data_IF_611621825721
#
_entry.id   IF_611621825721
#
_cell.length_a   1.000
_cell.length_b   1.000
_cell.length_c   1.000
_cell.angle_alpha   90.00
_cell.angle_beta   90.00
_cell.angle_gamma   90.00
#
_symmetry.space_group_name_H-M   'P 1'
#
loop_
_entity.id
_entity.type
_entity.pdbx_description
1 polymer ?
#
# COMPACT_ATOMS: atom_id res chain seq x y z
N UNK A 1 30.68 -12.87 53.82
CA UNK A 1 29.39 -11.69 53.43
C UNK A 1 29.65 -11.95 51.99
N UNK A 2 28.58 -12.53 50.99
CA UNK A 2 28.25 -13.13 49.88
C UNK A 2 27.37 -12.10 49.25
N UNK A 3 28.17 -11.15 48.42
CA UNK A 3 27.58 -10.38 47.52
C UNK A 3 26.98 -10.79 46.38
N UNK A 4 25.37 -11.32 46.34
CA UNK A 4 24.57 -11.60 45.24
C UNK A 4 24.89 -9.89 44.33
N UNK A 5 25.49 -10.56 43.52
CA UNK A 5 25.09 -9.67 42.31
C UNK A 5 24.09 -10.38 41.44
N UNK A 6 23.31 -10.18 41.84
CA UNK A 6 21.52 -10.06 41.13
C UNK A 6 21.39 -9.02 40.12
N UNK A 7 22.43 -9.06 39.49
CA UNK A 7 22.19 -8.22 37.44
C UNK A 7 20.69 -9.25 37.28
N UNK A 8 19.49 -8.90 37.59
CA UNK A 8 18.18 -9.51 36.92
C UNK A 8 19.02 -9.86 35.40
N UNK A 9 18.74 -10.77 34.10
CA UNK A 9 18.71 -10.32 32.93
C UNK A 9 17.45 -9.74 32.53
N UNK A 10 17.86 -7.85 32.73
CA UNK A 10 16.69 -7.24 32.09
C UNK A 10 16.82 -7.76 30.87
N UNK A 11 15.47 -8.79 30.62
CA UNK A 11 15.08 -9.27 29.66
C UNK A 11 14.50 -8.22 28.82
N UNK A 12 15.47 -7.77 27.40
CA UNK A 12 14.75 -7.27 26.62
C UNK A 12 13.63 -7.86 25.92
N UNK A 13 12.20 -7.50 26.72
CA UNK A 13 10.90 -7.23 26.46
C UNK A 13 10.69 -6.08 24.87
N UNK A 14 12.21 -6.16 23.91
CA UNK A 14 12.60 -5.30 22.61
C UNK A 14 13.15 -6.63 21.54
N UNK A 15 12.86 -7.26 21.09
CA UNK A 15 12.49 -6.07 19.76
C UNK A 15 11.95 -6.86 18.89
N UNK A 16 11.27 -7.45 18.84
CA UNK A 16 10.58 -8.84 17.68
C UNK A 16 9.23 -9.01 18.17
N UNK A 17 8.45 -7.95 18.20
CA UNK A 17 6.97 -7.92 17.56
C UNK A 17 6.88 -8.89 16.32
N UNK A 18 6.08 -10.06 17.14
CA UNK A 18 6.13 -11.36 16.28
C UNK A 18 6.12 -11.01 14.61
N UNK A 19 7.24 -12.32 13.66
CA UNK A 19 6.91 -11.85 12.14
C UNK A 19 5.12 -12.13 11.70
N UNK A 20 4.44 -12.94 12.44
CA UNK A 20 2.91 -13.01 12.33
C UNK A 20 2.57 -11.67 12.22
N UNK A 21 2.86 -10.76 13.48
CA UNK A 21 1.62 -9.63 12.98
C UNK A 21 2.05 -8.58 12.31
N UNK A 22 3.72 -8.45 11.86
CA UNK A 22 4.04 -7.96 10.88
C UNK A 22 3.29 -8.35 9.23
N UNK A 23 3.98 -9.78 9.47
CA UNK A 23 3.02 -9.95 8.16
C UNK A 23 1.19 -9.74 8.41
N UNK A 24 1.15 -9.55 8.97
CA UNK A 24 -0.86 -9.88 9.17
C UNK A 24 -1.01 -8.27 9.30
N UNK A 25 -0.38 -7.39 9.47
CA UNK A 25 -0.15 -5.80 9.20
C UNK A 25 0.18 -5.34 7.44
N UNK A 26 1.19 -6.16 7.04
CA UNK A 26 1.45 -5.84 5.71
C UNK A 26 0.38 -6.71 4.47
N UNK A 27 -0.07 -7.40 4.90
CA UNK A 27 -1.81 -8.21 4.25
C UNK A 27 -2.56 -7.27 4.03
N UNK A 28 -2.83 -6.42 5.50
CA UNK A 28 -3.98 -5.16 5.68
C UNK A 28 -3.79 -4.41 4.42
N UNK A 29 -2.56 -4.05 4.89
CA UNK A 29 -1.59 -2.60 3.69
C UNK A 29 -2.26 -2.91 2.62
N UNK A 30 -1.57 -4.28 2.03
CA UNK A 30 -2.25 -4.44 0.80
C UNK A 30 -3.48 -4.33 0.03
N UNK A 31 -4.29 -5.01 0.94
CA UNK A 31 -5.84 -4.54 1.12
C UNK A 31 -6.38 -3.60 0.77
N UNK A 32 -5.58 -2.44 1.49
CA UNK A 32 -5.96 -1.21 1.83
C UNK A 32 -5.59 -0.43 0.26
N UNK A 33 -4.51 -0.65 -0.18
CA UNK A 33 -3.82 -0.48 -1.19
C UNK A 33 -4.74 -0.64 -2.61
N UNK A 34 -5.44 -2.17 -2.29
CA UNK A 34 -6.19 -2.85 -3.92
C UNK A 34 -7.60 -1.89 -3.57
N UNK A 35 -7.91 -1.22 -2.59
CA UNK A 35 -9.59 -0.72 -2.42
C UNK A 35 -8.99 0.98 -3.00
N UNK A 36 -7.53 1.45 -2.82
CA UNK A 36 -7.24 2.88 -3.43
C UNK A 36 -7.08 2.85 -4.44
N UNK A 37 -7.13 1.69 -5.57
CA UNK A 37 -6.41 1.37 -6.76
C UNK A 37 -7.72 1.41 -7.61
N UNK A 38 -8.76 0.78 -6.96
CA UNK A 38 -10.44 0.57 -7.33
C UNK A 38 -10.72 2.50 -7.19
N UNK A 39 -10.33 2.75 -6.19
CA UNK A 39 -11.46 4.17 -5.91
C UNK A 39 -10.56 5.59 -6.97
N UNK A 40 -9.39 4.98 -7.62
CA UNK A 40 -8.63 5.71 -8.35
C UNK A 40 -9.30 5.21 -9.92
N UNK A 41 -9.58 4.03 -10.52
CA UNK A 41 -9.97 3.41 -11.30
C UNK A 41 -11.54 3.93 -11.75
N UNK A 42 -11.85 3.87 -10.61
CA UNK A 42 -13.33 4.81 -10.87
C UNK A 42 -13.66 6.27 -10.84
N UNK A 43 -13.10 6.91 -10.44
CA UNK A 43 -12.40 8.36 -10.55
C UNK A 43 -12.27 8.55 -12.12
N UNK A 44 -11.55 7.51 -12.40
CA UNK A 44 -11.06 7.90 -13.91
C UNK A 44 -11.76 7.66 -15.32
N UNK A 45 -12.98 6.56 -14.27
CA UNK A 45 -14.37 6.25 -15.62
C UNK A 45 -14.94 7.08 -15.53
N UNK A 46 -15.48 7.81 -14.87
CA UNK A 46 -16.32 8.45 -14.04
C UNK A 46 -16.16 9.64 -15.42
N UNK A 47 -14.41 10.19 -15.04
CA UNK A 47 -14.12 11.46 -15.83
C UNK A 47 -14.17 10.98 -17.29
N UNK A 48 -13.47 10.02 -17.98
CA UNK A 48 -13.35 9.53 -18.97
C UNK A 48 -15.74 9.55 -19.57
N UNK A 49 -16.36 8.66 -18.90
CA UNK A 49 -17.69 9.20 -19.13
C UNK A 49 -18.58 10.39 -19.42
N UNK A 50 -17.89 11.20 -18.38
CA UNK A 50 -18.32 12.35 -18.65
C UNK A 50 -17.99 13.61 -19.65
N UNK A 51 -16.35 13.44 -20.07
CA UNK A 51 -15.89 13.77 -21.30
C UNK A 51 -16.60 13.40 -22.39
N UNK A 52 -17.10 11.89 -22.44
CA UNK A 52 -17.67 11.28 -23.81
C UNK A 52 -19.58 12.21 -23.80
N UNK A 53 -19.75 12.59 -22.54
CA UNK A 53 -20.87 12.91 -22.40
C UNK A 53 -21.36 14.96 -23.29
N UNK A 54 -20.16 15.49 -23.00
CA UNK A 54 -20.06 16.92 -23.02
C UNK A 54 -20.00 16.88 -24.62
N UNK A 55 -19.00 15.89 -25.14
CA UNK A 55 -18.76 16.05 -26.73
C UNK A 55 -19.93 15.93 -27.56
N UNK A 56 -20.47 14.75 -26.83
CA UNK A 56 -22.04 14.73 -27.99
C UNK A 56 -23.10 15.69 -27.62
N UNK A 57 -23.27 16.23 -26.69
CA UNK A 57 -24.19 17.35 -26.21
C UNK A 57 -23.78 18.70 -27.20
N UNK A 58 -22.72 18.99 -28.43
CA UNK A 58 -22.74 19.97 -28.75
C UNK A 58 -21.96 21.55 -28.23
N UNK A 59 -22.10 21.70 -27.02
CA UNK A 59 -21.15 22.48 -26.41
C UNK A 59 -19.42 22.55 -26.84
N UNK A 60 -19.40 23.93 -26.92
CA UNK A 60 -18.12 23.86 -27.56
C UNK A 60 -17.29 24.59 -26.35
N UNK A 61 -17.55 23.94 -24.45
CA UNK A 61 -16.15 24.11 -23.89
C UNK A 61 -15.44 23.00 -23.80
N UNK A 62 -14.37 23.64 -24.70
CA UNK A 62 -13.01 22.96 -24.50
C UNK A 62 -12.61 22.51 -22.89
N UNK A 63 -13.01 21.61 -22.17
CA UNK A 63 -12.66 20.76 -21.28
C UNK A 63 -11.35 20.50 -21.44
N UNK A 64 -10.44 21.06 -21.34
CA UNK A 64 -8.64 20.99 -21.03
C UNK A 64 -8.91 19.49 -19.55
N UNK A 65 -9.16 18.48 -20.25
CA UNK A 65 -9.23 17.22 -19.13
C UNK A 65 -7.56 16.74 -18.84
N UNK A 66 -6.38 17.05 -19.59
CA UNK A 66 -5.13 16.05 -19.45
C UNK A 66 -4.39 15.95 -18.63
N UNK A 67 -4.99 17.47 -17.88
CA UNK A 67 -3.41 17.66 -16.15
C UNK A 67 -4.10 16.45 -14.87
N UNK A 68 -5.49 15.84 -15.35
CA UNK A 68 -5.87 15.02 -13.84
C UNK A 68 -5.90 13.65 -14.06
N UNK A 69 -5.83 13.22 -15.63
CA UNK A 69 -5.55 11.31 -15.64
C UNK A 69 -4.22 11.03 -15.58
N UNK A 70 -3.40 12.40 -15.98
CA UNK A 70 -2.06 11.70 -15.53
C UNK A 70 -1.44 11.54 -14.16
N UNK A 71 -1.91 13.08 -13.56
CA UNK A 71 -2.07 12.23 -11.76
C UNK A 71 -2.68 11.33 -11.08
N UNK A 72 -3.45 10.77 -11.44
CA UNK A 72 -4.17 9.56 -11.03
C UNK A 72 -3.64 8.14 -11.50
N UNK A 73 -3.04 8.10 -13.05
CA UNK A 73 -2.20 6.91 -13.35
C UNK A 73 -0.92 7.25 -12.70
N UNK A 74 0.00 8.33 -12.42
CA UNK A 74 0.94 8.35 -11.42
C UNK A 74 0.99 7.88 -10.31
N UNK A 75 -0.20 8.30 -9.59
CA UNK A 75 -0.79 7.72 -8.12
C UNK A 75 -0.94 5.86 -8.03
N UNK A 76 -1.76 5.35 -9.23
CA UNK A 76 -1.76 4.43 -9.62
C UNK A 76 -0.78 3.37 -9.61
N UNK A 77 0.57 3.65 -10.32
CA UNK A 77 2.01 3.74 -10.63
C UNK A 77 2.72 3.54 -9.61
N UNK A 78 2.85 4.94 -8.33
CA UNK A 78 2.95 4.53 -7.55
C UNK A 78 2.49 3.19 -6.32
N UNK A 79 1.19 3.37 -6.31
CA UNK A 79 0.64 2.35 -5.38
C UNK A 79 1.20 0.36 -5.87
N UNK A 80 1.05 0.33 -7.76
CA UNK A 80 1.21 -0.99 -7.72
C UNK A 80 2.78 -1.29 -7.47
N UNK A 81 3.52 -0.37 -7.40
CA UNK A 81 5.50 -0.21 -6.90
C UNK A 81 5.26 -0.55 -5.38
N UNK A 82 4.53 0.02 -4.60
CA UNK A 82 3.97 -0.15 -2.94
C UNK A 82 3.67 -1.73 -3.23
N UNK A 83 2.61 -2.17 -3.68
CA UNK A 83 2.12 -3.17 -3.70
C UNK A 83 2.97 -4.12 -4.27
N UNK A 84 3.55 -4.00 -4.58
CA UNK A 84 4.85 -5.16 -5.63
C UNK A 84 6.00 -5.21 -4.27
N UNK A 85 6.59 -3.78 -3.71
CA UNK A 85 7.58 -3.83 -2.55
C UNK A 85 7.24 -4.78 -1.57
N UNK A 86 5.67 -4.45 -0.99
CA UNK A 86 5.07 -5.32 0.27
C UNK A 86 4.78 -7.35 -0.33
N UNK A 87 4.83 -7.17 -1.32
CA UNK A 87 4.56 -8.49 -1.81
C UNK A 87 6.10 -9.35 -1.39
N UNK A 88 6.78 -8.84 -2.29
CA UNK A 88 8.28 -8.96 -1.53
C UNK A 88 8.65 -9.11 -0.31
N UNK A 89 8.16 -8.23 0.62
CA UNK A 89 8.48 -7.75 1.89
C UNK A 89 7.78 -9.06 2.56
N UNK A 90 6.67 -10.03 2.57
CA UNK A 90 5.83 -10.67 3.07
C UNK A 90 6.83 -12.13 2.79
N UNK A 91 7.09 -12.37 1.59
CA UNK A 91 8.13 -13.79 0.99
C UNK A 91 9.47 -13.36 1.83
N UNK A 92 9.92 -12.78 1.78
CA UNK A 92 11.28 -12.61 2.60
C UNK A 92 11.06 -12.89 4.38
N UNK A 93 9.82 -12.33 5.23
CA UNK A 93 9.44 -13.15 6.10
C UNK A 93 9.06 -14.47 6.00
N UNK A 94 8.11 -14.95 4.92
CA UNK A 94 8.06 -16.51 4.79
C UNK A 94 9.09 -16.91 5.42
N UNK A 95 10.33 -16.80 3.70
CA UNK A 95 11.53 -17.31 3.73
C UNK A 95 12.30 -17.58 5.04
N UNK A 96 12.52 -16.19 5.76
CA UNK A 96 13.29 -16.42 7.27
C UNK A 96 12.69 -17.07 8.29
N UNK A 97 11.42 -17.65 8.43
CA UNK A 97 10.76 -18.89 8.90
C UNK A 97 10.64 -20.00 8.64
N UNK A 98 11.95 -20.85 7.72
CA UNK A 98 12.18 -21.86 7.13
C UNK A 98 13.31 -21.66 7.43
N UNK A 99 13.73 -23.04 8.51
CA UNK A 99 14.93 -23.48 9.07
C UNK A 99 14.99 -24.39 7.87
N UNK A 100 16.74 -24.17 7.45
CA UNK A 100 16.93 -25.11 7.00
C UNK A 100 17.45 -26.59 6.89
#
# INVERSE_FOLDING_TARGET
MLNFAGTAPLVATSATENPQLIAADLRSLIARIDISLRLIDAVMAEEDAAGHVSAVAGSNEIFVLDDVTPRYAAAGAALIACRAGLDHALQQLSESGRPA
#
